data_IF_300011780088
#
_entry.id   IF_300011780088
#
_cell.length_a   1.000
_cell.length_b   1.000
_cell.length_c   1.000
_cell.angle_alpha   90.00
_cell.angle_beta   90.00
_cell.angle_gamma   90.00
#
_symmetry.space_group_name_H-M   'P 1'
#
loop_
_entity.id
_entity.type
_entity.pdbx_description
1 polymer ?
#
# COMPACT_ATOMS: atom_id res chain seq x y z
N UNK A 1 -9.98 -8.57 53.29
CA UNK A 1 -9.39 -7.17 52.64
C UNK A 1 -8.88 -7.18 50.97
N UNK A 2 -9.40 -7.16 50.54
CA UNK A 2 -8.87 -7.29 48.56
C UNK A 2 -9.45 -6.74 48.24
N UNK A 3 -7.98 -5.50 47.90
CA UNK A 3 -8.44 -4.14 47.23
C UNK A 3 -7.99 -4.56 45.31
N UNK A 4 -9.29 -3.82 44.98
CA UNK A 4 -9.48 -4.30 43.68
C UNK A 4 -8.67 -3.20 42.81
N UNK A 5 -7.42 -3.25 41.90
CA UNK A 5 -7.19 -1.92 41.09
C UNK A 5 -7.79 -1.83 40.55
N UNK A 6 -7.75 -0.57 39.72
CA UNK A 6 -8.88 -0.35 38.93
C UNK A 6 -7.93 -0.72 37.54
N UNK A 7 -9.11 -1.46 36.70
CA UNK A 7 -8.31 -1.38 35.52
C UNK A 7 -8.53 0.13 34.42
N UNK A 8 -6.89 0.27 34.09
CA UNK A 8 -6.91 1.73 32.80
C UNK A 8 -7.68 1.40 32.17
N UNK A 9 -8.83 2.35 31.67
CA UNK A 9 -9.21 2.35 30.53
C UNK A 9 -8.47 3.15 29.77
N UNK A 10 -7.73 1.86 28.54
CA UNK A 10 -7.19 2.64 27.60
C UNK A 10 -8.41 2.99 26.42
N UNK A 11 -8.62 4.82 26.11
CA UNK A 11 -9.26 5.50 26.18
C UNK A 11 -8.05 5.31 24.57
N UNK A 12 -8.81 5.25 23.53
CA UNK A 12 -8.09 5.29 22.16
C UNK A 12 -8.65 6.32 21.87
N UNK A 13 -8.11 7.25 21.63
CA UNK A 13 -8.45 8.87 21.42
C UNK A 13 -7.96 8.64 19.64
N UNK A 14 -9.01 8.43 18.79
CA UNK A 14 -8.75 8.78 17.34
C UNK A 14 -7.99 9.88 17.49
N UNK A 15 -6.73 9.76 17.22
CA UNK A 15 -5.89 11.43 16.84
C UNK A 15 -6.45 11.88 15.69
N UNK A 16 -6.29 13.18 16.27
CA UNK A 16 -6.69 14.60 14.72
C UNK A 16 -5.65 14.28 13.67
N UNK A 17 -6.45 14.66 13.22
CA UNK A 17 -5.63 14.50 11.28
C UNK A 17 -4.31 14.88 11.14
N UNK A 18 -3.68 13.85 10.96
CA UNK A 18 -2.32 14.08 10.09
C UNK A 18 -1.11 13.00 11.13
N UNK A 19 -1.21 11.86 11.69
CA UNK A 19 -0.30 11.17 12.45
C UNK A 19 -0.87 9.80 11.93
N UNK A 20 0.31 8.86 11.94
CA UNK A 20 0.73 7.27 11.95
C UNK A 20 0.98 7.07 10.49
N UNK A 21 1.62 5.71 10.76
CA UNK A 21 2.35 4.99 9.21
C UNK A 21 0.95 4.12 8.66
N UNK A 22 1.02 5.05 6.95
CA UNK A 22 -0.05 4.64 5.96
C UNK A 22 0.91 3.51 5.30
N UNK A 23 -0.38 2.13 5.28
CA UNK A 23 -0.09 0.90 4.82
C UNK A 23 -0.96 1.01 3.32
N UNK A 24 0.29 0.97 1.85
CA UNK A 24 -0.32 1.01 1.06
C UNK A 24 -0.10 -0.72 0.12
N UNK A 25 -0.90 -1.27 0.03
CA UNK A 25 -0.46 -2.64 -0.09
C UNK A 25 -0.38 -2.85 -2.10
N UNK A 26 0.00 -3.40 -2.23
CA UNK A 26 0.16 -4.41 -3.52
C UNK A 26 1.59 -4.83 -4.42
N UNK A 27 0.61 -5.42 -5.55
CA UNK A 27 1.86 -6.77 -5.96
C UNK A 27 3.28 -5.42 -6.39
N UNK A 28 3.27 -4.69 -6.94
CA UNK A 28 4.10 -3.78 -7.35
C UNK A 28 4.91 -4.04 -8.35
N UNK A 29 4.30 -4.49 -9.72
CA UNK A 29 4.93 -5.33 -10.86
C UNK A 29 4.80 -4.74 -11.79
N UNK A 30 5.99 -3.83 -11.90
CA UNK A 30 6.87 -2.93 -11.19
C UNK A 30 6.16 -1.95 -10.06
N UNK A 31 7.08 -1.65 -8.93
CA UNK A 31 6.77 0.15 -8.17
C UNK A 31 7.30 0.88 -9.30
N UNK A 32 6.42 2.08 -9.46
CA UNK A 32 6.64 3.18 -10.50
C UNK A 32 6.41 4.62 -10.38
N UNK A 33 6.63 5.38 -10.38
CA UNK A 33 6.56 7.06 -9.96
C UNK A 33 5.50 7.69 -9.21
N UNK A 34 4.04 6.36 -10.33
CA UNK A 34 2.78 7.33 -10.16
C UNK A 34 2.88 6.65 -8.33
N UNK A 35 2.85 5.41 -7.53
CA UNK A 35 3.04 5.15 -6.64
C UNK A 35 3.95 6.10 -5.41
N UNK A 36 4.87 6.42 -6.26
CA UNK A 36 6.08 7.38 -5.23
C UNK A 36 5.75 7.90 -4.83
N UNK A 37 5.22 8.99 -6.29
CA UNK A 37 4.51 10.76 -5.74
C UNK A 37 3.26 10.37 -5.01
N UNK A 38 1.95 9.23 -5.14
CA UNK A 38 1.13 9.29 -4.04
C UNK A 38 1.60 9.27 -2.90
N UNK A 39 2.28 8.48 -2.20
CA UNK A 39 3.26 8.29 -1.18
C UNK A 39 3.37 9.77 -0.44
N UNK A 40 4.53 10.18 -1.28
CA UNK A 40 5.11 11.92 -0.91
C UNK A 40 4.13 12.86 -0.38
N UNK A 41 2.57 12.69 -1.62
CA UNK A 41 1.87 13.30 -1.69
C UNK A 41 0.87 13.23 -0.45
N UNK A 42 0.63 12.16 0.27
CA UNK A 42 0.13 11.96 1.33
C UNK A 42 0.62 12.29 2.40
N UNK A 43 1.66 11.91 2.44
CA UNK A 43 2.89 12.55 3.65
C UNK A 43 3.05 14.06 3.61
N UNK A 44 3.42 14.98 2.88
CA UNK A 44 3.19 16.65 2.35
C UNK A 44 1.94 16.70 2.60
N UNK A 45 0.72 16.47 2.64
CA UNK A 45 -0.57 16.86 2.86
C UNK A 45 -1.29 16.37 3.95
N UNK A 46 0.16 16.31 4.83
CA UNK A 46 0.10 16.10 6.32
C UNK A 46 -1.16 14.85 7.16
N UNK A 47 -1.33 13.97 5.97
CA UNK A 47 -2.38 12.96 6.33
C UNK A 47 -1.96 12.06 7.00
N UNK A 48 -0.59 11.30 6.98
CA UNK A 48 -0.04 10.60 7.65
C UNK A 48 1.42 11.13 7.64
N UNK A 49 2.44 10.67 8.28
CA UNK A 49 3.78 10.87 8.74
C UNK A 49 4.94 10.06 7.62
N UNK A 50 3.96 8.78 7.67
CA UNK A 50 5.26 8.02 6.41
C UNK A 50 4.62 7.19 5.79
N UNK A 51 4.78 6.52 4.85
CA UNK A 51 3.93 5.33 3.92
C UNK A 51 5.29 4.48 3.60
N UNK A 52 4.27 2.96 3.96
CA UNK A 52 5.14 1.76 3.84
C UNK A 52 4.22 1.24 2.54
N UNK A 53 4.87 0.82 1.87
CA UNK A 53 4.69 0.05 0.50
C UNK A 53 5.02 -1.72 0.71
N UNK A 54 3.61 -2.25 1.25
CA UNK A 54 3.40 -3.34 1.53
C UNK A 54 3.13 -4.22 0.11
N UNK A 55 4.78 -5.17 -0.08
CA UNK A 55 4.67 -5.98 -1.63
C UNK A 55 3.48 -7.07 -1.11
N UNK A 56 2.77 -7.01 -2.05
CA UNK A 56 1.88 -8.13 -1.74
C UNK A 56 2.34 -9.82 -2.06
N UNK A 57 2.75 -10.61 -1.59
CA UNK A 57 3.08 -12.05 -2.48
C UNK A 57 2.52 -12.39 -3.67
N UNK A 58 1.09 -12.62 -3.14
CA UNK A 58 -0.35 -13.24 -4.40
C UNK A 58 -1.56 -12.23 -3.53
N UNK A 59 -1.84 -11.53 -4.50
CA UNK A 59 -3.67 -10.50 -4.39
C UNK A 59 -4.31 -11.80 -4.68
N UNK A 60 -5.23 -11.63 -3.84
CA UNK A 60 -6.23 -12.85 -3.97
C UNK A 60 -7.52 -12.81 -4.70
N UNK A 61 -7.43 -11.29 -5.21
CA UNK A 61 -8.26 -10.94 -6.43
C UNK A 61 -7.39 -11.24 -7.95
N UNK A 62 -6.30 -11.53 -7.79
CA UNK A 62 -5.14 -11.80 -9.03
C UNK A 62 -4.54 -12.89 -9.11
N UNK A 63 -5.56 -13.40 -8.63
CA UNK A 63 -4.71 -15.31 -8.93
C UNK A 63 -3.68 -15.57 -10.58
N UNK A 64 -4.47 -14.88 -11.21
CA UNK A 64 -3.91 -15.41 -12.60
C UNK A 64 -3.46 -14.52 -13.58
N UNK A 65 -2.56 -13.75 -12.97
CA UNK A 65 -1.69 -13.03 -13.44
C UNK A 65 -0.71 -13.39 -13.44
N UNK A 66 0.42 -13.57 -14.46
CA UNK A 66 1.85 -13.85 -14.87
C UNK A 66 2.50 -12.40 -13.50
N UNK A 67 3.02 -12.90 -12.60
CA UNK A 67 3.66 -11.96 -11.70
C UNK A 67 5.53 -12.31 -11.99
N UNK A 68 6.21 -11.21 -11.58
CA UNK A 68 7.30 -11.59 -11.69
C UNK A 68 7.85 -12.00 -10.19
N UNK A 69 8.73 -12.79 -9.95
CA UNK A 69 8.87 -13.06 -8.52
C UNK A 69 9.37 -12.19 -7.43
N UNK A 70 8.60 -12.74 -6.78
CA UNK A 70 8.25 -12.00 -5.22
C UNK A 70 9.60 -11.33 -4.93
N UNK A 71 10.50 -11.34 -4.41
CA UNK A 71 11.58 -11.02 -4.07
C UNK A 71 12.79 -10.45 -5.08
N UNK A 72 12.41 -10.40 -6.55
CA UNK A 72 12.35 -9.40 -7.03
C UNK A 72 11.86 -8.26 -7.11
N UNK A 73 10.26 -7.98 -7.13
CA UNK A 73 9.02 -7.23 -6.89
C UNK A 73 9.75 -6.07 -5.60
N UNK A 74 9.81 -7.44 -4.65
CA UNK A 74 10.17 -6.45 -3.23
C UNK A 74 11.47 -5.69 -3.56
N UNK A 75 12.68 -5.99 -4.43
CA UNK A 75 13.90 -5.88 -4.59
C UNK A 75 13.48 -4.19 -5.05
N UNK A 76 13.00 -4.51 -6.31
CA UNK A 76 12.37 -3.33 -7.07
C UNK A 76 12.26 -2.27 -5.93
N UNK A 77 10.81 -2.45 -5.37
CA UNK A 77 10.44 -1.61 -4.40
C UNK A 77 11.38 -1.05 -3.63
N UNK A 78 12.17 -1.38 -2.80
CA UNK A 78 13.34 -1.24 -1.92
C UNK A 78 14.27 -0.36 -2.81
N UNK A 79 15.01 -0.65 -3.96
CA UNK A 79 15.31 0.30 -4.75
C UNK A 79 14.35 1.80 -5.18
N UNK A 80 13.30 1.77 -5.48
CA UNK A 80 12.54 2.77 -5.49
C UNK A 80 12.56 3.95 -4.34
N UNK A 81 13.04 3.52 -3.25
CA UNK A 81 12.17 4.18 -1.91
C UNK A 81 13.90 4.77 -1.81
N UNK A 82 14.91 3.95 -1.80
CA UNK A 82 16.20 4.71 -1.51
C UNK A 82 16.07 5.69 -1.46
N UNK A 83 16.93 6.86 -0.33
CA UNK A 83 16.90 8.29 -0.23
C UNK A 83 15.47 9.08 -0.05
N UNK A 84 14.49 8.28 0.13
CA UNK A 84 13.42 9.14 0.35
C UNK A 84 12.95 8.79 2.19
N UNK A 85 13.18 9.15 2.87
CA UNK A 85 13.22 8.91 4.06
C UNK A 85 11.93 8.56 4.90
N UNK A 86 10.51 9.15 4.38
CA UNK A 86 9.16 8.79 4.86
C UNK A 86 8.20 7.33 3.76
N UNK A 87 9.23 6.99 2.88
CA UNK A 87 8.54 6.27 2.05
C UNK A 87 9.73 4.78 2.62
N UNK A 88 8.82 3.98 2.89
CA UNK A 88 9.06 2.43 3.28
C UNK A 88 8.84 1.21 2.61
N UNK A 89 9.31 0.28 2.50
CA UNK A 89 8.91 -1.25 2.08
C UNK A 89 8.60 -2.00 3.31
N UNK A 90 7.70 -2.75 3.25
CA UNK A 90 7.28 -3.81 4.45
C UNK A 90 7.09 -5.45 3.48
N UNK A 91 7.57 -5.91 3.73
CA UNK A 91 7.89 -7.58 3.37
C UNK A 91 6.76 -8.53 4.71
N UNK A 92 6.29 -7.56 5.04
CA UNK A 92 5.24 -8.04 5.96
C UNK A 92 4.30 -9.72 5.74
N UNK A 93 3.54 -9.49 4.24
CA UNK A 93 3.21 -10.63 3.92
C UNK A 93 4.09 -11.59 3.36
N UNK A 94 5.05 -12.13 3.44
CA UNK A 94 6.11 -13.09 2.60
C UNK A 94 6.25 -13.97 4.06
N UNK A 95 5.79 -13.69 4.90
CA UNK A 95 6.26 -14.55 6.78
C UNK A 95 4.66 -15.21 6.96
N UNK A 96 3.56 -14.46 5.78
CA UNK A 96 2.07 -15.11 6.10
C UNK A 96 2.08 -15.93 5.91
N UNK A 97 0.57 -16.55 6.20
CA UNK A 97 -0.14 -17.50 4.82
C UNK A 97 -0.85 -16.97 3.96
N UNK A 98 -0.44 -17.91 3.00
CA UNK A 98 -1.31 -17.11 2.03
C UNK A 98 -2.49 -17.98 1.30
N UNK A 99 -3.46 -17.18 0.82
CA UNK A 99 -3.81 -15.48 0.76
C UNK A 99 -3.70 -15.14 2.11
N UNK A 100 -3.11 -13.62 2.13
CA UNK A 100 -2.88 -13.17 2.91
C UNK A 100 -4.33 -12.40 2.97
N UNK A 101 -4.98 -12.28 4.40
CA UNK A 101 -6.36 -10.88 4.20
C UNK A 101 -5.85 -9.85 4.91
N UNK A 102 -6.27 -8.34 4.67
CA UNK A 102 -5.32 -6.88 4.98
C UNK A 102 -6.07 -7.18 6.40
N UNK A 103 -6.84 -7.36 7.29
CA UNK A 103 -6.99 -7.44 8.93
C UNK A 103 -5.93 -7.85 9.00
N UNK A 104 -5.46 -9.44 9.07
CA UNK A 104 -4.74 -10.26 9.58
C UNK A 104 -2.71 -9.79 9.22
N UNK A 105 -3.00 -8.89 8.15
CA UNK A 105 -1.73 -7.97 8.15
C UNK A 105 -2.05 -6.64 8.80
N UNK A 106 -2.77 -6.29 8.97
CA UNK A 106 -2.79 -4.80 9.84
C UNK A 106 -2.40 -5.30 11.45
N UNK A 107 -3.23 -6.55 11.80
CA UNK A 107 -3.11 -7.09 13.33
C UNK A 107 -1.76 -7.36 13.13
N UNK A 108 -0.94 -8.31 12.13
CA UNK A 108 0.68 -8.72 12.58
C UNK A 108 1.09 -7.39 12.47
N UNK A 109 1.32 -6.13 11.54
CA UNK A 109 1.74 -4.97 11.76
C UNK A 109 1.99 -4.36 12.86
N UNK A 110 0.62 -4.11 13.91
CA UNK A 110 0.11 -3.58 15.30
C UNK A 110 1.05 -4.33 16.34
N UNK A 111 1.12 -5.51 16.17
CA UNK A 111 1.92 -6.53 17.17
C UNK A 111 3.07 -6.27 17.14
N UNK A 112 4.14 -6.54 15.80
CA UNK A 112 5.33 -5.91 15.56
C UNK A 112 5.73 -4.62 15.80
N UNK A 113 5.08 -3.82 15.85
CA UNK A 113 4.91 -2.61 15.99
C UNK A 113 4.13 -1.14 16.98
N UNK A 114 4.29 -1.84 18.20
CA UNK A 114 2.88 -1.69 18.87
C UNK A 114 2.82 -0.32 19.21
N UNK A 115 3.91 0.67 18.99
CA UNK A 115 4.34 2.02 19.05
C UNK A 115 3.55 3.06 17.41
N UNK A 116 2.91 2.15 17.30
CA UNK A 116 2.48 3.08 15.29
C UNK A 116 0.90 2.91 15.55
N UNK A 117 0.25 3.35 15.00
CA UNK A 117 -0.63 4.08 14.50
C UNK A 117 -0.87 3.67 12.81
N UNK A 118 -1.32 2.31 12.49
CA UNK A 118 -1.64 2.20 11.05
C UNK A 118 -2.55 2.62 10.39
N UNK A 119 -2.77 3.16 9.17
CA UNK A 119 -4.02 4.00 8.45
C UNK A 119 -3.66 3.09 6.99
N UNK A 120 -4.69 2.20 6.72
CA UNK A 120 -4.80 2.30 5.50
C UNK A 120 -5.26 2.77 4.29
N UNK A 121 -4.38 2.40 3.28
CA UNK A 121 -5.01 3.15 1.88
C UNK A 121 -5.16 2.57 0.66
N UNK A 122 -6.14 2.70 0.46
CA UNK A 122 -6.87 2.06 -0.64
C UNK A 122 -6.94 3.11 -2.24
N UNK A 123 -7.34 2.17 -3.21
CA UNK A 123 -7.52 2.59 -4.39
C UNK A 123 -9.48 3.11 -4.24
N UNK A 124 -9.90 4.26 -5.28
CA UNK A 124 -11.34 4.14 -4.78
C UNK A 124 -11.99 2.74 -5.74
N UNK A 125 -11.36 2.38 -7.12
CA UNK A 125 -11.62 0.62 -7.32
C UNK A 125 -11.43 -0.58 -6.42
N UNK A 126 -10.93 -0.44 -5.62
CA UNK A 126 -11.02 -1.43 -4.19
C UNK A 126 -11.84 -1.16 -3.11
N UNK A 127 -11.98 0.02 -3.21
CA UNK A 127 -13.14 0.54 -2.22
C UNK A 127 -14.56 0.29 -2.41
N UNK A 128 -15.05 0.63 -4.14
CA UNK A 128 -16.35 -0.10 -4.32
C UNK A 128 -16.17 -1.62 -3.64
N UNK A 129 -15.17 -2.44 -3.88
CA UNK A 129 -15.16 -3.79 -3.44
C UNK A 129 -14.78 -4.07 -1.85
N UNK A 130 -14.42 -3.15 -0.90
CA UNK A 130 -14.30 -3.06 0.32
C UNK A 130 -15.43 -4.33 0.66
N UNK A 131 -16.47 -4.10 1.17
CA UNK A 131 -17.21 -4.38 1.48
C UNK A 131 -17.81 -6.27 1.58
N UNK A 132 -16.50 -6.50 0.35
CA UNK A 132 -16.49 -8.10 0.10
C UNK A 132 -15.07 -8.29 0.69
N UNK A 133 -13.78 -7.62 0.96
CA UNK A 133 -12.82 -8.22 1.93
C UNK A 133 -13.67 -8.52 3.14
N UNK A 134 -12.11 -9.87 3.59
CA UNK A 134 -12.44 -10.65 4.70
C UNK A 134 -12.93 -9.56 5.93
N UNK A 135 -13.32 -9.75 6.71
CA UNK A 135 -13.92 -8.96 7.71
C UNK A 135 -13.56 -7.60 7.78
N UNK A 136 -14.11 -6.81 6.56
CA UNK A 136 -14.00 -5.37 6.07
C UNK A 136 -14.65 -4.95 7.02
N UNK A 137 -16.04 -4.99 7.95
CA UNK A 137 -16.02 -4.10 9.09
C UNK A 137 -15.24 -3.48 10.42
N UNK A 138 -14.26 -5.00 10.32
CA UNK A 138 -13.38 -5.26 11.34
C UNK A 138 -12.43 -4.30 11.31
N UNK A 139 -11.79 -3.68 10.05
CA UNK A 139 -10.86 -2.91 9.40
C UNK A 139 -11.31 -1.68 9.67
N UNK A 140 -12.47 -0.93 9.18
CA UNK A 140 -13.31 -0.06 9.60
C UNK A 140 -12.88 0.60 11.14
N UNK A 141 -13.56 -0.60 11.79
CA UNK A 141 -13.66 -0.46 13.41
C UNK A 141 -12.47 -0.20 13.97
N UNK A 142 -11.02 -0.87 13.48
CA UNK A 142 -10.34 -0.27 14.20
C UNK A 142 -8.97 0.65 13.41
N UNK A 143 -8.81 0.70 12.03
CA UNK A 143 -8.13 1.19 11.39
C UNK A 143 -8.81 2.43 11.04
N UNK A 144 -8.02 3.73 10.26
CA UNK A 144 -8.28 4.54 9.58
C UNK A 144 -7.96 4.37 8.06
N UNK A 145 -8.87 5.25 7.14
CA UNK A 145 -8.96 4.58 5.74
C UNK A 145 -8.70 5.51 5.12
N UNK A 146 -7.94 5.99 4.06
CA UNK A 146 -7.11 6.74 3.01
C UNK A 146 -7.57 6.28 1.44
N UNK A 147 -8.93 6.83 0.49
CA UNK A 147 -9.10 6.24 -0.33
C UNK A 147 -8.07 7.47 -1.19
N UNK A 148 -8.02 6.63 -2.08
CA UNK A 148 -7.06 7.25 -3.36
C UNK A 148 -8.54 7.33 -4.37
N UNK A 149 -8.65 8.16 -4.90
CA UNK A 149 -10.29 9.14 -5.46
C UNK A 149 -9.21 8.23 -7.59
N UNK A 150 -10.08 8.11 -8.06
CA UNK A 150 -10.08 7.44 -9.56
C UNK A 150 -11.17 7.76 -10.44
N UNK A 151 -10.85 8.75 -11.31
CA UNK A 151 -11.96 8.69 -12.53
C UNK A 151 -13.18 7.37 -12.46
N UNK A 152 -14.42 7.70 -12.52
CA UNK A 152 -15.75 7.24 -12.43
C UNK A 152 -15.92 6.25 -11.16
N UNK A 153 -15.38 6.98 -10.31
CA UNK A 153 -16.04 6.19 -9.41
C UNK A 153 -16.52 7.81 -8.12
N UNK A 154 -17.80 6.96 -7.56
CA UNK A 154 -18.02 8.63 -6.86
C UNK A 154 -17.76 7.74 -5.40
N UNK A 155 -17.80 8.95 -4.40
CA UNK A 155 -17.12 8.69 -3.11
C UNK A 155 -17.76 10.09 -2.23
N UNK A 156 -19.06 9.47 -1.61
CA UNK A 156 -20.14 10.07 -1.09
C UNK A 156 -20.56 9.00 0.22
N UNK A 157 -20.98 9.39 1.01
CA UNK A 157 -21.52 8.92 2.39
C UNK A 157 -20.47 8.23 3.44
N UNK A 158 -19.29 8.64 3.16
CA UNK A 158 -17.82 7.88 3.46
C UNK A 158 -18.19 7.65 5.33
N UNK A 159 -17.93 6.61 5.87
CA UNK A 159 -18.18 6.58 7.38
C UNK A 159 -17.32 7.00 7.90
N UNK A 160 -17.43 7.46 9.65
CA UNK A 160 -16.43 7.79 9.72
C UNK A 160 -14.89 7.04 9.84
N UNK A 161 -14.12 8.35 10.05
CA UNK A 161 -12.54 7.63 9.73
C UNK A 161 -12.39 7.05 8.34
N UNK A 162 -12.90 7.56 7.70
CA UNK A 162 -12.46 7.23 6.13
C UNK A 162 -12.40 8.63 5.60
N UNK A 163 -11.08 8.96 4.97
CA UNK A 163 -10.85 10.37 4.04
C UNK A 163 -10.81 10.50 2.71
N UNK A 164 -11.09 10.92 2.04
CA UNK A 164 -10.23 11.03 0.92
C UNK A 164 -8.73 11.73 0.48
N UNK A 165 -7.84 11.61 -0.01
CA UNK A 165 -6.74 12.19 -0.38
C UNK A 165 -7.14 13.11 -1.82
N UNK A 166 -6.58 14.12 -1.31
CA UNK A 166 -6.66 15.48 -2.31
C UNK A 166 -6.03 15.15 -3.95
N UNK A 167 -4.89 14.15 -3.64
CA UNK A 167 -3.79 13.80 -4.99
C UNK A 167 -4.27 13.18 -5.74
N UNK A 168 -3.66 14.08 -7.00
CA UNK A 168 -4.62 13.17 -8.42
C UNK A 168 -3.45 12.17 -8.53
N UNK A 169 -4.16 10.52 -8.73
CA UNK A 169 -3.70 9.62 -9.06
C UNK A 169 -2.80 10.07 -10.68
N UNK A 170 -1.75 9.96 -10.72
CA UNK A 170 -0.81 9.62 -12.17
C UNK A 170 -1.21 8.70 -13.16
N UNK A 171 -1.83 9.14 -14.24
CA UNK A 171 -1.68 8.08 -15.30
C UNK A 171 -0.37 7.19 -15.50
N UNK A 172 -0.50 6.33 -14.68
CA UNK A 172 0.93 5.58 -14.88
C UNK A 172 0.34 3.75 -14.78
N UNK A 173 0.50 3.43 -15.16
CA UNK A 173 0.62 1.79 -14.98
C UNK A 173 1.28 1.03 -14.69
N UNK A 174 1.60 -0.46 -13.99
CA UNK A 174 2.28 -1.26 -14.37
C UNK A 174 2.22 -1.90 -15.15
N UNK A 175 1.14 -2.45 -15.70
CA UNK A 175 0.54 -3.31 -17.15
C UNK A 175 1.13 -2.90 -18.18
N UNK A 176 0.88 -1.37 -18.64
CA UNK A 176 1.53 -0.63 -19.67
C UNK A 176 3.06 -0.70 -19.70
N UNK A 177 3.62 -0.52 -18.64
CA UNK A 177 5.06 -0.43 -18.41
C UNK A 177 5.38 -1.86 -19.27
N UNK A 178 5.15 -3.16 -18.57
CA UNK A 178 5.52 -3.91 -19.00
C UNK A 178 5.26 -4.49 -20.29
N UNK A 179 4.04 -3.92 -20.61
CA UNK A 179 3.83 -4.20 -22.45
C UNK A 179 4.71 -3.79 -23.21
N UNK A 180 5.22 -2.48 -22.75
CA UNK A 180 5.94 -1.83 -23.49
C UNK A 180 7.77 -2.33 -23.54
N UNK A 181 8.27 -3.04 -22.17
CA UNK A 181 9.57 -3.71 -22.39
C UNK A 181 9.03 -4.45 -22.42
N UNK A 182 8.36 -5.45 -22.67
CA UNK A 182 7.94 -6.71 -23.93
C UNK A 182 8.20 -6.64 -25.15
N UNK A 183 7.58 -5.37 -25.67
CA UNK A 183 7.87 -5.22 -27.33
C UNK A 183 8.85 -4.34 -27.27
N UNK A 184 10.00 -3.53 -26.73
CA UNK A 184 11.09 -3.50 -26.76
C UNK A 184 10.94 -1.65 -27.06
N UNK A 185 9.49 -1.06 -26.74
CA UNK A 185 9.06 0.46 -27.06
C UNK A 185 9.43 1.29 -25.67
N UNK A 186 10.32 0.58 -24.84
CA UNK A 186 9.73 1.38 -23.31
C UNK A 186 11.08 2.15 -23.62
N UNK A 187 11.07 3.45 -23.08
CA UNK A 187 12.15 4.41 -23.11
C UNK A 187 12.49 4.98 -21.36
N UNK A 188 11.94 4.42 -20.76
CA UNK A 188 12.35 4.55 -19.32
C UNK A 188 11.21 5.92 -18.40
N UNK A 189 10.21 6.25 -19.41
CA UNK A 189 9.39 7.03 -18.84
C UNK A 189 8.29 6.33 -17.54
N UNK A 190 8.22 7.26 -16.57
CA UNK A 190 7.07 6.46 -15.56
C UNK A 190 7.43 5.37 -14.23
N UNK A 191 9.47 4.76 -14.67
CA UNK A 191 10.22 4.26 -13.34
C UNK A 191 10.85 5.58 -13.02
N UNK A 192 11.45 5.33 -11.71
CA UNK A 192 12.56 5.47 -11.16
C UNK A 192 13.96 5.17 -12.00
N UNK A 193 14.80 5.82 -12.23
CA UNK A 193 16.31 5.60 -12.85
C UNK A 193 16.83 4.26 -12.89
N UNK A 194 16.98 4.11 -11.04
CA UNK A 194 17.59 3.18 -10.67
C UNK A 194 16.53 1.90 -10.94
N UNK A 195 15.50 1.99 -10.49
CA UNK A 195 14.81 0.59 -10.87
C UNK A 195 14.62 0.38 -12.35
N UNK A 196 14.65 1.09 -13.37
CA UNK A 196 15.01 1.04 -14.72
C UNK A 196 16.06 0.45 -15.13
N UNK A 197 17.14 0.99 -14.78
CA UNK A 197 18.61 0.58 -14.89
C UNK A 197 18.90 -1.40 -14.18
N UNK A 198 17.68 -1.40 -13.34
CA UNK A 198 18.12 -2.49 -12.91
C UNK A 198 16.78 -3.77 -13.86
N UNK A 199 15.59 -2.97 -13.63
CA UNK A 199 14.79 -3.96 -15.03
C UNK A 199 15.87 -4.05 -16.32
N UNK A 200 16.33 -3.20 -16.80
CA UNK A 200 17.70 -3.78 -18.11
C UNK A 200 18.33 -4.80 -17.62
N UNK A 201 19.33 -4.72 -16.66
CA UNK A 201 20.29 -5.52 -16.36
C UNK A 201 20.24 -6.77 -15.81
N UNK A 202 18.88 -6.83 -15.38
CA UNK A 202 18.45 -8.41 -15.61
C UNK A 202 17.50 -8.88 -16.28
N UNK A 203 16.96 -8.09 -17.51
CA UNK A 203 16.17 -8.14 -18.88
C UNK A 203 14.74 -8.77 -18.20
N UNK A 204 14.02 -8.11 -16.99
CA UNK A 204 13.08 -8.64 -16.29
C UNK A 204 12.06 -7.97 -17.15
N UNK A 205 10.68 -8.61 -17.51
CA UNK A 205 9.73 -8.72 -18.38
C UNK A 205 10.02 -8.46 -19.85
N UNK A 206 11.17 -9.26 -20.67
CA UNK A 206 11.12 -9.52 -21.78
C UNK A 206 10.16 -10.77 -22.29
N UNK A 207 9.81 -10.42 -23.26
CA UNK A 207 9.77 -11.66 -24.12
C UNK A 207 10.55 -12.56 -23.91
N UNK A 208 10.37 -14.33 -23.75
CA UNK A 208 11.31 -15.39 -23.95
C UNK A 208 11.06 -15.24 -25.73
#
# INVERSE_FOLDING_TARGET
MCSKQPRKQVTSSLGGAGGGTAIYGGTFNPIHLGHLRLGEALVSEGLVEELWFLVSPQNPFKVNQELLDDEERLRLARLAVEGRERLHVSDAEFRMPRPSYMVHTLEYLRREHPDREFVLVIGADNWERFPQWYESEEILRRHRLIILPRPGYTLEGLPEGVTVARTPLLNISSTDIRRAIASGSYHGKGLPRVVWNEIRRKRLYKSK
#
